data_IF_902348195147
#
_entry.id   IF_902348195147
#
_cell.length_a   1.000
_cell.length_b   1.000
_cell.length_c   1.000
_cell.angle_alpha   90.00
_cell.angle_beta   90.00
_cell.angle_gamma   90.00
#
_symmetry.space_group_name_H-M   'P 1'
#
loop_
_entity.id
_entity.type
_entity.pdbx_description
1 polymer ?
#
# COMPACT_ATOMS: atom_id res chain seq x y z
N UNK A 1 -27.96 2.72 31.52
CA UNK A 1 -26.81 2.28 31.51
C UNK A 1 -26.01 1.81 30.24
N UNK A 2 -25.12 2.94 30.02
CA UNK A 2 -24.62 3.20 28.01
C UNK A 2 -24.03 1.33 28.01
N UNK A 3 -24.80 1.29 26.93
CA UNK A 3 -23.53 -0.94 26.77
C UNK A 3 -22.69 -0.29 25.86
N UNK A 4 -22.51 0.62 25.10
CA UNK A 4 -21.72 0.87 24.02
C UNK A 4 -20.65 1.68 24.71
N UNK A 5 -19.13 1.56 24.03
CA UNK A 5 -18.31 2.46 24.38
C UNK A 5 -18.61 3.54 23.33
N UNK A 6 -17.93 4.53 24.34
CA UNK A 6 -17.94 6.24 23.52
C UNK A 6 -17.01 6.03 22.28
N UNK A 7 -17.11 6.18 21.46
CA UNK A 7 -16.34 6.75 20.12
C UNK A 7 -14.69 7.55 20.76
N UNK A 8 -14.13 7.39 20.60
CA UNK A 8 -12.95 8.37 20.92
C UNK A 8 -12.56 9.33 20.34
N UNK A 9 -12.16 10.26 21.30
CA UNK A 9 -12.10 11.47 21.28
C UNK A 9 -10.67 11.96 20.29
N UNK A 10 -9.71 11.44 19.75
CA UNK A 10 -8.52 11.91 19.46
C UNK A 10 -8.55 11.14 17.83
N UNK A 11 -7.94 12.40 17.22
CA UNK A 11 -8.36 11.72 15.39
C UNK A 11 -7.64 10.49 15.12
N UNK A 12 -6.12 10.08 15.48
CA UNK A 12 -6.06 8.77 15.33
C UNK A 12 -7.46 7.73 15.82
N UNK A 13 -6.97 8.13 17.14
CA UNK A 13 -7.85 6.57 17.86
C UNK A 13 -9.28 6.81 17.05
N UNK A 14 -10.00 7.38 16.69
CA UNK A 14 -10.97 7.50 16.05
C UNK A 14 -11.10 6.58 14.71
N UNK A 15 -9.54 6.47 14.04
CA UNK A 15 -9.69 6.43 12.64
C UNK A 15 -9.19 4.57 12.99
N UNK A 16 -8.31 4.12 14.28
CA UNK A 16 -7.86 3.39 14.36
C UNK A 16 -9.12 2.37 14.81
N UNK A 17 -9.98 3.16 15.35
CA UNK A 17 -11.87 2.45 15.93
C UNK A 17 -12.37 2.16 14.83
N UNK A 18 -12.08 3.30 13.62
CA UNK A 18 -13.20 2.91 12.37
C UNK A 18 -12.90 1.72 12.06
N UNK A 19 -11.62 1.70 11.67
CA UNK A 19 -11.15 0.43 10.98
C UNK A 19 -11.36 -1.02 11.49
N UNK A 20 -11.33 -0.93 13.02
CA UNK A 20 -11.71 -2.17 13.79
C UNK A 20 -12.96 -2.36 13.91
N UNK A 21 -13.94 -1.56 13.55
CA UNK A 21 -15.08 -2.07 13.62
C UNK A 21 -15.67 -2.16 12.03
N UNK A 22 -15.14 -1.97 11.28
CA UNK A 22 -15.62 -2.37 9.83
C UNK A 22 -15.02 -3.61 9.44
N UNK A 23 -13.63 -4.08 10.10
CA UNK A 23 -13.20 -5.01 10.26
C UNK A 23 -14.04 -6.50 10.97
N UNK A 24 -14.44 -5.79 12.18
CA UNK A 24 -15.11 -7.03 13.03
C UNK A 24 -16.62 -7.22 12.28
N UNK A 25 -17.35 -6.25 11.54
CA UNK A 25 -18.79 -6.36 11.49
C UNK A 25 -18.25 -6.69 9.80
N UNK A 26 -17.15 -6.30 9.03
CA UNK A 26 -16.98 -7.35 7.43
C UNK A 26 -17.16 -8.69 7.56
N UNK A 27 -16.34 -8.99 8.33
CA UNK A 27 -15.72 -10.69 8.75
C UNK A 27 -16.26 -11.61 9.47
N UNK A 28 -17.42 -10.74 10.33
CA UNK A 28 -18.50 -11.38 11.64
C UNK A 28 -17.43 -11.50 12.81
N UNK A 29 -16.06 -11.27 12.22
CA UNK A 29 -15.72 -11.11 14.18
C UNK A 29 -16.44 -10.96 15.10
N UNK A 30 -17.01 -10.37 15.16
CA UNK A 30 -18.44 -9.56 16.19
C UNK A 30 -18.81 -11.19 17.07
N UNK A 31 -19.04 -11.92 16.33
CA UNK A 31 -19.72 -13.35 16.57
C UNK A 31 -18.88 -14.34 17.14
N UNK A 32 -17.68 -14.34 16.68
CA UNK A 32 -16.48 -15.17 17.05
C UNK A 32 -16.44 -15.47 18.99
N UNK A 33 -16.04 -16.18 19.16
CA UNK A 33 -15.33 -16.37 20.85
C UNK A 33 -14.31 -16.03 20.27
N UNK A 34 -13.60 -16.00 21.46
CA UNK A 34 -12.31 -15.03 22.13
C UNK A 34 -11.03 -16.43 21.51
N UNK A 35 -11.32 -16.76 21.53
CA UNK A 35 -10.27 -18.71 20.79
C UNK A 35 -10.54 -18.47 19.42
N UNK A 36 -11.67 -18.92 18.89
CA UNK A 36 -11.62 -19.10 17.43
C UNK A 36 -11.50 -17.66 16.88
N UNK A 37 -11.44 -16.10 17.00
CA UNK A 37 -10.76 -15.10 16.49
C UNK A 37 -9.35 -15.24 16.75
N UNK A 38 -9.16 -15.79 17.71
CA UNK A 38 -7.07 -15.99 17.92
C UNK A 38 -6.55 -17.15 16.36
N UNK A 39 -7.57 -18.50 16.60
CA UNK A 39 -7.70 -19.04 15.22
C UNK A 39 -7.56 -18.06 13.77
N UNK A 40 -8.32 -17.22 13.58
CA UNK A 40 -8.71 -16.44 12.41
C UNK A 40 -7.31 -15.81 12.20
N UNK A 41 -7.36 -15.18 12.95
CA UNK A 41 -5.71 -14.28 12.79
C UNK A 41 -4.42 -14.91 13.09
N UNK A 42 -4.04 -16.26 13.55
CA UNK A 42 -2.92 -17.08 13.25
C UNK A 42 -3.18 -17.40 11.85
N UNK A 43 -4.19 -17.62 11.34
CA UNK A 43 -4.32 -18.53 9.67
C UNK A 43 -4.40 -17.18 8.67
N UNK A 44 -4.63 -15.89 9.10
CA UNK A 44 -3.98 -14.86 7.95
C UNK A 44 -2.45 -14.35 8.20
N UNK A 45 -2.52 -14.40 9.50
CA UNK A 45 -0.95 -14.01 9.77
C UNK A 45 0.25 -14.96 9.07
N UNK A 46 -0.18 -16.76 9.34
CA UNK A 46 0.35 -17.20 8.14
C UNK A 46 0.37 -17.35 6.86
N UNK A 47 -0.54 -17.10 6.34
CA UNK A 47 -0.95 -16.80 5.30
C UNK A 47 0.22 -15.56 4.65
N UNK A 48 0.00 -14.31 5.60
CA UNK A 48 0.14 -13.25 4.90
C UNK A 48 1.97 -13.29 5.29
N UNK A 49 2.80 -13.88 6.36
CA UNK A 49 3.80 -14.07 6.15
C UNK A 49 4.22 -15.18 4.76
N UNK A 50 3.46 -16.72 4.51
CA UNK A 50 3.87 -17.38 3.61
C UNK A 50 3.85 -16.46 2.58
N UNK A 51 3.15 -15.54 2.05
CA UNK A 51 3.21 -14.75 1.00
C UNK A 51 3.99 -13.33 0.88
N UNK A 52 4.28 -12.41 2.12
CA UNK A 52 5.70 -11.72 1.55
C UNK A 52 6.97 -12.73 1.31
N UNK A 53 7.03 -14.16 2.52
CA UNK A 53 7.89 -15.24 1.73
C UNK A 53 7.97 -15.59 0.59
N UNK A 54 6.88 -15.68 -0.22
CA UNK A 54 7.03 -16.18 -1.32
C UNK A 54 7.72 -14.59 -2.27
N UNK A 55 6.97 -13.41 -2.16
CA UNK A 55 7.43 -12.48 -2.78
C UNK A 55 8.97 -11.77 -2.61
N UNK A 56 9.07 -12.36 -1.40
CA UNK A 56 10.70 -11.66 -1.47
C UNK A 56 11.67 -12.87 -1.94
N UNK A 57 11.44 -14.05 -2.28
CA UNK A 57 12.45 -15.31 -2.52
C UNK A 57 11.84 -15.36 -3.89
N UNK A 58 10.93 -15.34 -4.87
CA UNK A 58 10.52 -15.52 -5.65
C UNK A 58 10.37 -14.54 -6.66
N UNK A 59 9.82 -13.85 -6.70
CA UNK A 59 9.24 -12.45 -7.29
C UNK A 59 10.43 -11.90 -7.92
N UNK A 60 11.44 -11.50 -7.01
CA UNK A 60 12.83 -10.72 -8.00
C UNK A 60 13.49 -11.42 -8.76
N UNK A 61 13.44 -12.75 -8.95
CA UNK A 61 13.88 -14.48 -10.14
C UNK A 61 13.28 -13.95 -11.09
N UNK A 62 11.87 -13.52 -11.19
CA UNK A 62 11.17 -13.80 -12.26
C UNK A 62 10.84 -12.78 -12.44
N UNK A 63 10.71 -11.47 -12.09
CA UNK A 63 10.71 -9.83 -12.43
C UNK A 63 11.85 -9.84 -13.47
N UNK A 64 12.53 -10.51 -12.91
CA UNK A 64 14.02 -10.35 -13.69
C UNK A 64 14.11 -10.63 -14.85
N UNK A 65 13.47 -12.04 -15.10
CA UNK A 65 13.24 -13.13 -16.25
C UNK A 65 12.36 -12.22 -17.59
N UNK A 66 10.90 -11.77 -16.47
CA UNK A 66 9.93 -10.98 -17.44
C UNK A 66 10.72 -9.75 -17.98
N UNK A 67 11.50 -9.05 -16.95
CA UNK A 67 11.91 -8.07 -17.57
C UNK A 67 13.11 -7.70 -19.01
N UNK A 68 13.72 -9.11 -18.99
CA UNK A 68 14.69 -9.20 -20.46
C UNK A 68 13.63 -9.52 -21.63
N UNK A 69 12.96 -10.15 -21.35
CA UNK A 69 11.87 -10.85 -22.40
C UNK A 69 11.01 -9.71 -22.36
N UNK A 70 10.64 -8.98 -22.01
CA UNK A 70 9.92 -7.50 -22.45
C UNK A 70 10.88 -6.54 -23.27
N UNK A 71 12.08 -6.28 -22.98
CA UNK A 71 13.24 -5.59 -23.59
C UNK A 71 13.37 -6.14 -25.06
N UNK A 72 13.45 -7.38 -25.40
CA UNK A 72 13.62 -7.77 -25.99
C UNK A 72 12.18 -7.44 -27.22
N UNK A 73 11.23 -7.90 -27.01
CA UNK A 73 9.75 -7.90 -27.67
C UNK A 73 9.81 -6.04 -27.95
N UNK A 74 10.03 -5.29 -27.12
CA UNK A 74 9.72 -3.72 -27.24
C UNK A 74 10.88 -2.81 -27.68
N UNK A 75 12.20 -3.15 -27.60
CA UNK A 75 12.92 -2.34 -27.37
C UNK A 75 13.81 -3.02 -28.55
N UNK A 76 14.10 -4.15 -29.28
CA UNK A 76 14.74 -5.36 -29.60
C UNK A 76 15.68 -5.23 -29.72
N UNK A 77 16.29 -5.14 -28.23
CA UNK A 77 17.83 -5.01 -27.13
C UNK A 77 17.15 -5.77 -26.01
N UNK A 78 18.19 -6.83 -26.02
CA UNK A 78 18.41 -7.50 -24.55
C UNK A 78 18.98 -7.06 -23.52
N UNK A 79 19.68 -5.68 -23.75
CA UNK A 79 20.01 -5.70 -22.11
C UNK A 79 19.87 -3.84 -22.16
N UNK A 80 18.76 -3.52 -22.52
CA UNK A 80 17.98 -2.41 -22.29
C UNK A 80 17.84 -2.84 -20.40
N UNK A 81 18.59 -1.98 -19.83
CA UNK A 81 18.24 -2.09 -18.42
C UNK A 81 16.86 -1.69 -18.03
N UNK A 82 15.77 -2.19 -17.73
CA UNK A 82 14.55 -1.83 -17.83
C UNK A 82 14.62 -1.27 -16.02
N UNK A 83 15.11 -1.40 -15.61
CA UNK A 83 15.65 -0.97 -13.78
C UNK A 83 15.45 0.62 -13.35
N UNK A 84 16.72 0.74 -14.87
CA UNK A 84 17.47 1.97 -14.85
C UNK A 84 16.03 3.18 -15.72
N UNK A 85 15.42 2.46 -16.75
CA UNK A 85 14.09 3.39 -17.15
C UNK A 85 13.05 3.55 -15.99
N UNK A 86 12.39 2.90 -15.63
CA UNK A 86 11.76 2.73 -14.97
C UNK A 86 11.84 3.60 -13.50
N UNK A 87 13.45 3.28 -12.86
CA UNK A 87 13.73 4.73 -11.81
C UNK A 87 13.35 5.88 -12.55
N UNK A 88 14.24 6.15 -13.67
CA UNK A 88 13.99 7.73 -14.22
C UNK A 88 12.87 8.04 -14.60
N UNK A 89 11.45 7.56 -15.19
CA UNK A 89 9.83 7.08 -15.51
C UNK A 89 9.75 7.89 -13.57
N UNK A 90 9.54 7.15 -12.55
CA UNK A 90 9.16 7.08 -10.84
C UNK A 90 9.90 8.75 -10.87
N UNK A 91 11.15 9.08 -10.84
CA UNK A 91 12.10 10.16 -10.67
C UNK A 91 11.29 11.04 -11.53
N UNK A 92 11.40 10.78 -12.40
CA UNK A 92 10.24 12.20 -13.31
C UNK A 92 8.74 12.43 -12.89
N UNK A 93 8.15 11.14 -12.46
CA UNK A 93 6.79 11.67 -12.23
C UNK A 93 6.64 12.07 -10.68
N UNK A 94 8.03 12.07 -9.58
CA UNK A 94 7.91 12.32 -8.66
C UNK A 94 8.52 14.15 -8.60
N UNK A 95 9.05 14.45 -9.37
CA UNK A 95 9.65 15.44 -10.19
C UNK A 95 8.26 16.91 -10.66
N UNK A 96 7.68 15.80 -11.45
CA UNK A 96 6.46 16.80 -12.03
C UNK A 96 5.39 16.82 -10.83
N UNK A 97 5.01 15.80 -10.03
CA UNK A 97 4.36 16.03 -8.64
C UNK A 97 4.66 17.16 -7.77
N UNK A 98 6.34 17.16 -7.43
CA UNK A 98 6.67 18.30 -6.32
C UNK A 98 6.24 19.58 -7.32
N UNK A 99 6.92 19.95 -8.12
CA UNK A 99 6.86 20.87 -8.79
C UNK A 99 5.32 21.79 -9.22
N UNK A 100 4.05 20.50 -9.14
CA UNK A 100 2.81 20.97 -8.94
C UNK A 100 2.37 21.08 -7.67
N UNK A 101 2.63 20.69 -6.60
CA UNK A 101 2.30 20.85 -5.49
C UNK A 101 3.19 22.23 -4.78
N UNK A 102 4.55 22.29 -5.44
CA UNK A 102 4.94 23.91 -4.98
C UNK A 102 4.37 25.02 -5.91
N UNK A 103 3.98 24.71 -7.24
CA UNK A 103 3.25 25.62 -7.90
C UNK A 103 2.05 25.84 -7.24
N UNK A 104 1.02 24.98 -6.75
CA UNK A 104 -0.09 25.60 -6.15
C UNK A 104 -0.17 26.40 -4.90
N UNK A 105 1.27 25.46 -4.21
CA UNK A 105 1.78 26.73 -2.66
C UNK A 105 1.94 28.25 -2.93
N UNK A 106 2.98 28.26 -4.00
CA UNK A 106 3.52 29.51 -4.42
C UNK A 106 2.30 30.29 -5.37
N UNK A 107 1.61 29.77 -5.77
CA UNK A 107 0.56 31.19 -6.54
C UNK A 107 -0.93 31.57 -5.50
N UNK A 108 -0.76 31.08 -4.31
CA UNK A 108 -1.87 32.05 -3.40
C UNK A 108 -1.21 32.97 -2.73
N UNK A 109 0.02 33.29 -2.64
CA UNK A 109 0.74 35.08 -2.32
C UNK A 109 0.75 36.06 -2.72
N UNK A 110 -0.02 36.02 -4.42
CA UNK A 110 0.35 36.71 -5.58
C UNK A 110 -0.82 37.59 -6.30
N UNK A 111 -2.01 37.12 -5.43
CA UNK A 111 -3.62 37.52 -5.49
C UNK A 111 -3.25 38.75 -4.57
N UNK A 112 -2.85 38.90 -3.66
CA UNK A 112 -3.21 40.20 -2.62
C UNK A 112 -2.52 41.90 -2.48
N UNK A 113 -2.33 42.17 -3.84
CA UNK A 113 -1.77 43.41 -4.29
C UNK A 113 -2.38 44.12 -4.86
#
# INVERSE_FOLDING_TARGET
MVMYPKRPNSAPARWIWSVRVKLESGFGLAMLETWEKVLVWSTVLLLTFLFWFSVITYTPGHLAYLARRFSYYVFDDENVDLGLLFREMVKGWLRVGWEGVTGVVGGKGRAEL
#
